data_IF_191075616427
#
_entry.id   IF_191075616427
#
_cell.length_a   1.000
_cell.length_b   1.000
_cell.length_c   1.000
_cell.angle_alpha   90.00
_cell.angle_beta   90.00
_cell.angle_gamma   90.00
#
_symmetry.space_group_name_H-M   'P 1'
#
loop_
_entity.id
_entity.type
_entity.pdbx_description
1 polymer ?
#
# COMPACT_ATOMS: atom_id res chain seq x y z
N UNK A 1 -18.43 25.97 -61.01
CA UNK A 1 -17.21 25.63 -61.54
C UNK A 1 -17.72 23.84 -62.00
N UNK A 2 -18.14 23.53 -63.14
CA UNK A 2 -17.81 23.06 -64.29
C UNK A 2 -17.54 21.42 -64.45
N UNK A 3 -18.14 20.67 -64.27
CA UNK A 3 -18.59 19.69 -65.37
C UNK A 3 -17.43 18.00 -65.39
N UNK A 4 -17.89 17.18 -65.19
CA UNK A 4 -18.54 16.40 -66.16
C UNK A 4 -17.72 15.90 -67.21
N UNK A 5 -17.20 14.72 -67.55
CA UNK A 5 -17.15 14.23 -69.09
C UNK A 5 -16.57 13.20 -69.29
N UNK A 6 -16.71 11.71 -69.14
CA UNK A 6 -16.89 10.87 -70.36
C UNK A 6 -15.37 10.10 -70.77
N UNK A 7 -15.17 8.82 -70.40
CA UNK A 7 -15.69 7.80 -71.12
C UNK A 7 -14.68 8.07 -72.68
N UNK A 8 -13.73 6.70 -72.59
CA UNK A 8 -13.55 5.95 -74.27
C UNK A 8 -13.23 4.65 -73.73
N UNK A 9 -13.42 3.42 -74.49
CA UNK A 9 -13.03 2.05 -74.52
C UNK A 9 -12.05 2.67 -75.95
N UNK A 10 -11.27 1.52 -76.51
CA UNK A 10 -10.98 0.50 -76.63
C UNK A 10 -9.56 -0.56 -76.90
N UNK A 11 -9.47 -1.68 -76.77
CA UNK A 11 -8.95 -2.65 -77.85
C UNK A 11 -7.47 -2.69 -78.54
N UNK A 12 -6.62 -3.58 -78.38
CA UNK A 12 -6.63 -4.96 -78.15
C UNK A 12 -5.19 -5.63 -78.50
N UNK A 13 -4.66 -6.94 -78.16
CA UNK A 13 -4.14 -7.81 -78.79
C UNK A 13 -3.31 -8.09 -77.99
N UNK A 14 -2.66 -9.70 -77.97
CA UNK A 14 -1.22 -10.45 -77.55
C UNK A 14 -0.19 -10.12 -76.78
N UNK A 15 0.13 -10.98 -75.88
CA UNK A 15 0.11 -12.35 -75.78
C UNK A 15 1.46 -12.34 -75.54
N UNK A 16 1.27 -12.98 -73.76
CA UNK A 16 2.93 -14.34 -73.87
C UNK A 16 2.60 -14.76 -72.35
N UNK A 17 2.07 -15.86 -72.23
CA UNK A 17 1.93 -17.06 -70.86
C UNK A 17 4.07 -16.82 -70.10
N UNK A 18 3.32 -16.28 -68.90
CA UNK A 18 4.60 -16.44 -68.03
C UNK A 18 4.29 -16.80 -66.99
N UNK A 19 3.99 -17.85 -66.20
CA UNK A 19 4.03 -18.95 -64.90
C UNK A 19 4.09 -17.85 -63.51
N UNK A 20 3.11 -17.67 -63.36
CA UNK A 20 3.23 -16.56 -61.71
C UNK A 20 2.94 -18.21 -60.90
N UNK A 21 4.27 -18.51 -60.15
CA UNK A 21 4.08 -19.68 -59.13
C UNK A 21 3.65 -18.87 -58.17
N UNK A 22 2.02 -19.80 -57.86
CA UNK A 22 1.59 -19.71 -56.76
C UNK A 22 2.54 -19.73 -55.42
N UNK A 23 2.91 -19.55 -54.58
CA UNK A 23 3.70 -19.92 -53.53
C UNK A 23 2.31 -20.65 -52.65
N UNK A 24 1.72 -21.48 -53.05
CA UNK A 24 0.74 -22.10 -51.89
C UNK A 24 1.37 -22.85 -50.36
N UNK A 25 2.13 -21.72 -49.91
CA UNK A 25 2.66 -22.58 -48.38
C UNK A 25 1.36 -22.91 -47.65
N UNK A 26 1.47 -24.10 -47.09
CA UNK A 26 0.51 -24.71 -46.53
C UNK A 26 -0.23 -23.63 -45.59
N UNK A 27 -1.01 -23.74 -45.13
CA UNK A 27 -2.30 -22.71 -43.94
C UNK A 27 -0.65 -22.90 -43.08
N UNK A 28 -0.90 -22.04 -42.35
CA UNK A 28 -0.46 -22.13 -41.17
C UNK A 28 -1.49 -22.24 -40.19
N UNK A 29 -1.79 -23.54 -39.80
CA UNK A 29 -2.35 -23.86 -38.64
C UNK A 29 -2.26 -23.31 -37.46
N UNK A 30 -2.71 -21.95 -37.29
CA UNK A 30 -2.78 -21.91 -35.77
C UNK A 30 -2.79 -22.85 -34.56
N UNK A 31 -1.73 -23.25 -34.36
CA UNK A 31 -1.39 -24.38 -33.47
C UNK A 31 -3.03 -24.53 -32.37
N UNK A 32 -3.40 -25.28 -32.54
CA UNK A 32 -4.93 -25.25 -31.28
C UNK A 32 -4.01 -25.39 -29.85
N UNK A 33 -3.88 -24.44 -29.15
CA UNK A 33 -3.86 -23.97 -27.41
C UNK A 33 -3.96 -25.50 -26.65
N UNK A 34 -5.11 -26.24 -27.41
CA UNK A 34 -5.35 -27.13 -26.34
C UNK A 34 -5.32 -28.55 -27.19
N UNK A 35 -4.47 -28.50 -27.62
CA UNK A 35 -3.54 -29.97 -28.62
C UNK A 35 -4.73 -30.33 -29.55
N UNK A 36 -4.80 -31.68 -29.99
CA UNK A 36 -5.35 -32.25 -31.25
C UNK A 36 -6.79 -32.58 -30.54
N UNK A 37 -7.82 -32.96 -30.94
CA UNK A 37 -8.75 -33.60 -30.44
C UNK A 37 -8.85 -34.65 -29.77
N UNK A 38 -8.35 -35.96 -30.07
CA UNK A 38 -7.54 -37.02 -29.04
C UNK A 38 -6.83 -36.24 -27.47
N UNK A 39 -6.00 -35.33 -28.13
CA UNK A 39 -5.17 -34.77 -26.53
C UNK A 39 -6.38 -34.26 -25.81
N UNK A 40 -7.06 -33.71 -26.02
CA UNK A 40 -7.81 -32.75 -25.56
C UNK A 40 -9.06 -33.86 -24.63
N UNK A 41 -9.41 -35.09 -25.93
CA UNK A 41 -10.19 -36.19 -24.65
C UNK A 41 -9.45 -36.73 -23.79
N UNK A 42 -8.20 -37.01 -23.78
CA UNK A 42 -7.55 -37.79 -23.07
C UNK A 42 -7.17 -37.04 -21.73
N UNK A 43 -7.16 -35.26 -21.79
CA UNK A 43 -7.10 -34.25 -20.50
C UNK A 43 -8.26 -34.37 -19.98
N UNK A 44 -9.33 -34.56 -20.55
CA UNK A 44 -11.19 -34.39 -20.13
C UNK A 44 -10.99 -35.62 -19.48
N UNK A 45 -11.01 -36.92 -19.53
CA UNK A 45 -11.17 -37.90 -18.71
C UNK A 45 -9.92 -38.69 -17.80
N UNK A 46 -8.87 -37.42 -17.94
CA UNK A 46 -8.27 -37.70 -17.07
C UNK A 46 -8.89 -36.54 -15.91
N UNK A 47 -9.11 -35.33 -16.12
CA UNK A 47 -9.84 -34.02 -15.45
C UNK A 47 -10.80 -35.05 -14.89
N UNK A 48 -11.97 -35.47 -15.14
CA UNK A 48 -12.88 -36.63 -14.84
C UNK A 48 -12.77 -37.85 -13.70
N UNK A 49 -11.77 -38.56 -14.17
CA UNK A 49 -10.65 -39.56 -13.14
C UNK A 49 -10.13 -38.91 -11.87
N UNK A 50 -9.72 -37.49 -12.15
CA UNK A 50 -9.17 -37.05 -10.62
C UNK A 50 -10.25 -36.45 -9.68
N UNK A 51 -11.22 -35.73 -10.72
CA UNK A 51 -12.64 -34.74 -9.97
C UNK A 51 -13.31 -36.46 -8.90
N UNK A 52 -13.54 -37.36 -9.88
CA UNK A 52 -14.19 -38.64 -9.00
C UNK A 52 -13.43 -39.01 -8.41
N UNK A 53 -12.04 -38.90 -8.02
CA UNK A 53 -11.31 -39.37 -6.85
C UNK A 53 -11.09 -38.10 -5.61
N UNK A 54 -11.49 -36.81 -5.84
CA UNK A 54 -10.95 -35.90 -5.09
C UNK A 54 -12.67 -35.79 -4.33
N UNK A 55 -13.63 -35.78 -5.44
CA UNK A 55 -14.88 -36.40 -4.74
C UNK A 55 -15.25 -37.30 -3.68
N UNK A 56 -14.61 -38.28 -3.87
CA UNK A 56 -14.79 -39.96 -3.02
C UNK A 56 -14.04 -39.66 -1.53
N UNK A 57 -12.38 -38.89 -1.55
CA UNK A 57 -11.51 -38.53 -0.75
C UNK A 57 -11.92 -37.60 0.38
N UNK A 58 -13.52 -36.44 0.25
CA UNK A 58 -13.59 -35.72 1.06
C UNK A 58 -13.12 -34.58 1.72
N UNK A 59 -11.96 -34.37 1.17
CA UNK A 59 -11.00 -32.93 1.10
C UNK A 59 -11.63 -32.19 0.45
N UNK A 60 -12.57 -30.79 1.22
CA UNK A 60 -13.02 -30.23 0.60
C UNK A 60 -12.00 -28.86 -0.35
N UNK A 61 -11.14 -28.88 0.76
CA UNK A 61 -10.16 -27.39 0.29
C UNK A 61 -9.55 -28.39 -0.97
N UNK A 62 -8.91 -29.25 -1.17
CA UNK A 62 -8.10 -29.86 -2.30
C UNK A 62 -9.55 -30.11 -3.42
N UNK A 63 -10.60 -30.28 -3.14
CA UNK A 63 -11.81 -30.59 -4.03
C UNK A 63 -12.45 -28.96 -4.87
N UNK A 64 -12.27 -28.29 -3.95
CA UNK A 64 -11.87 -26.71 -4.69
C UNK A 64 -11.04 -26.41 -5.07
N UNK A 65 -9.67 -26.40 -5.23
CA UNK A 65 -8.94 -26.03 -6.43
C UNK A 65 -8.73 -26.93 -7.46
N UNK A 66 -9.37 -28.39 -7.07
CA UNK A 66 -9.74 -28.63 -8.49
C UNK A 66 -10.55 -28.32 -9.30
N UNK A 67 -11.48 -27.74 -8.99
CA UNK A 67 -12.94 -27.10 -9.33
C UNK A 67 -12.17 -25.68 -9.93
N UNK A 68 -11.45 -24.99 -9.19
CA UNK A 68 -10.90 -23.51 -9.91
C UNK A 68 -10.22 -23.91 -10.72
N UNK A 69 -9.49 -24.68 -10.90
CA UNK A 69 -8.39 -25.64 -11.99
C UNK A 69 -9.39 -25.71 -13.05
N UNK A 70 -9.98 -26.68 -13.10
CA UNK A 70 -10.97 -27.13 -14.11
C UNK A 70 -11.68 -25.44 -14.89
N UNK A 71 -12.68 -24.93 -14.31
CA UNK A 71 -13.31 -23.77 -14.33
C UNK A 71 -12.55 -22.60 -15.52
N UNK A 72 -11.19 -22.71 -15.11
CA UNK A 72 -9.81 -21.43 -15.69
C UNK A 72 -9.45 -22.31 -16.73
N UNK A 73 -9.06 -23.40 -17.12
CA UNK A 73 -8.92 -24.25 -18.56
C UNK A 73 -9.81 -24.44 -19.60
N UNK A 74 -9.53 -23.13 -20.46
CA UNK A 74 -9.88 -23.26 -21.56
C UNK A 74 -9.82 -24.40 -22.38
N UNK A 75 -9.25 -25.74 -22.13
CA UNK A 75 -9.04 -27.21 -22.82
C UNK A 75 -9.78 -27.90 -22.03
N UNK A 76 -10.87 -27.97 -21.29
CA UNK A 76 -11.60 -28.74 -20.49
C UNK A 76 -13.02 -28.36 -21.30
N UNK A 77 -13.56 -30.03 -21.10
CA UNK A 77 -14.76 -29.49 -22.10
C UNK A 77 -16.09 -28.75 -21.18
N UNK A 78 -17.22 -27.92 -21.57
CA UNK A 78 -17.59 -26.65 -21.17
C UNK A 78 -18.55 -27.51 -20.26
N UNK A 79 -18.87 -28.87 -20.40
CA UNK A 79 -20.07 -29.19 -19.22
C UNK A 79 -18.63 -29.61 -17.87
N UNK A 80 -18.20 -29.76 -17.63
CA UNK A 80 -16.78 -29.83 -16.79
C UNK A 80 -17.21 -28.56 -16.30
N UNK A 81 -16.57 -27.15 -17.21
CA UNK A 81 -16.24 -25.94 -16.60
C UNK A 81 -17.60 -25.26 -16.18
N UNK A 82 -18.54 -25.43 -16.89
CA UNK A 82 -19.73 -25.46 -16.15
C UNK A 82 -20.11 -26.09 -14.49
N UNK A 83 -20.26 -27.41 -14.20
CA UNK A 83 -19.94 -28.29 -13.26
C UNK A 83 -19.28 -27.79 -12.11
N UNK A 84 -18.03 -27.01 -12.56
CA UNK A 84 -16.96 -26.36 -11.42
C UNK A 84 -17.57 -25.25 -10.78
N UNK A 85 -18.33 -24.33 -12.18
CA UNK A 85 -18.32 -22.99 -11.68
C UNK A 85 -19.78 -23.18 -10.80
N UNK A 86 -20.69 -23.82 -10.83
CA UNK A 86 -22.06 -23.81 -10.16
C UNK A 86 -21.09 -24.69 -8.82
N UNK A 87 -20.18 -25.57 -8.72
CA UNK A 87 -19.63 -26.15 -7.40
C UNK A 87 -18.56 -25.24 -6.35
N UNK A 88 -17.80 -24.23 -7.12
CA UNK A 88 -17.53 -23.29 -6.46
C UNK A 88 -17.79 -22.22 -5.62
N UNK A 89 -19.01 -21.51 -5.45
CA UNK A 89 -19.46 -20.77 -4.93
C UNK A 89 -20.19 -21.40 -3.34
N UNK A 90 -20.94 -22.92 -3.27
CA UNK A 90 -21.16 -23.66 -2.33
C UNK A 90 -19.69 -24.36 -1.39
N UNK A 91 -19.01 -24.60 -2.09
CA UNK A 91 -17.87 -25.04 -1.54
C UNK A 91 -16.34 -23.64 -0.24
N UNK A 92 -16.66 -22.68 -2.05
CA UNK A 92 -15.94 -21.54 -0.89
C UNK A 92 -16.33 -20.89 0.28
N UNK A 93 -17.94 -21.07 0.48
CA UNK A 93 -18.41 -20.69 1.26
C UNK A 93 -18.70 -21.13 2.20
N UNK A 94 -18.59 -22.98 2.38
CA UNK A 94 -18.43 -23.34 3.08
C UNK A 94 -16.78 -23.79 3.69
N UNK A 95 -15.64 -23.75 3.31
CA UNK A 95 -14.08 -23.43 3.38
C UNK A 95 -14.48 -22.30 4.21
N UNK A 96 -15.13 -21.40 3.87
CA UNK A 96 -14.99 -19.53 4.17
C UNK A 96 -15.54 -19.43 6.22
N UNK A 97 -16.59 -20.00 5.68
CA UNK A 97 -17.40 -20.39 7.57
C UNK A 97 -16.23 -21.26 8.50
N UNK A 98 -15.95 -22.32 7.48
CA UNK A 98 -15.09 -23.01 8.85
C UNK A 98 -13.90 -22.01 8.81
N UNK A 99 -13.29 -21.36 7.99
CA UNK A 99 -11.77 -20.23 8.24
C UNK A 99 -12.61 -19.22 9.12
N UNK A 100 -13.70 -18.93 9.15
CA UNK A 100 -14.20 -17.63 10.42
C UNK A 100 -14.60 -18.18 11.43
N UNK A 101 -15.45 -19.19 11.91
CA UNK A 101 -14.94 -19.96 13.11
C UNK A 101 -13.94 -20.43 13.92
N UNK A 102 -12.37 -20.89 13.09
CA UNK A 102 -11.46 -20.42 13.61
C UNK A 102 -10.64 -19.08 13.68
N UNK A 103 -11.76 -18.16 13.76
CA UNK A 103 -10.91 -16.67 13.74
C UNK A 103 -10.50 -16.02 12.47
N UNK A 104 -10.07 -16.88 11.23
CA UNK A 104 -9.36 -16.25 10.41
C UNK A 104 -9.82 -15.69 9.30
N UNK A 105 -10.37 -14.53 9.47
CA UNK A 105 -10.80 -13.13 8.95
C UNK A 105 -10.29 -13.06 7.58
N UNK A 106 -9.45 -12.23 7.80
CA UNK A 106 -7.99 -11.99 6.84
C UNK A 106 -6.64 -12.59 6.54
N UNK A 107 -5.71 -12.98 5.93
CA UNK A 107 -4.69 -12.98 5.58
C UNK A 107 -4.42 -13.09 4.25
N UNK A 108 -2.92 -12.03 4.26
CA UNK A 108 -2.41 -12.17 2.51
C UNK A 108 -2.00 -13.46 2.12
N UNK A 109 -2.10 -14.88 2.99
CA UNK A 109 -1.95 -15.97 2.31
C UNK A 109 -2.76 -16.08 1.15
N UNK A 110 -2.61 -17.22 0.27
CA UNK A 110 -3.45 -17.67 -0.48
C UNK A 110 -4.41 -18.87 -0.34
N UNK A 111 -4.90 -19.55 -1.17
CA UNK A 111 -6.20 -20.03 -1.05
C UNK A 111 -4.99 -21.47 -1.11
N UNK A 112 -3.69 -21.49 -1.56
CA UNK A 112 -3.05 -22.86 -1.89
C UNK A 112 -1.38 -22.53 -1.65
N UNK A 113 -0.55 -23.05 -1.82
CA UNK A 113 0.83 -23.06 -1.44
C UNK A 113 1.64 -24.04 -2.75
N UNK A 114 2.70 -23.37 -3.07
CA UNK A 114 2.87 -24.11 -4.04
C UNK A 114 4.10 -25.08 -3.84
N UNK A 115 3.84 -26.53 -3.86
CA UNK A 115 4.65 -27.78 -3.41
C UNK A 115 5.65 -28.49 -4.00
N UNK A 116 6.56 -27.56 -4.89
CA UNK A 116 7.01 -28.35 -6.33
C UNK A 116 6.22 -28.10 -7.32
N UNK A 117 5.61 -28.86 -8.34
CA UNK A 117 4.94 -28.71 -9.07
C UNK A 117 3.19 -28.85 -9.09
N UNK A 118 3.04 -29.08 -8.01
CA UNK A 118 1.75 -29.26 -7.88
C UNK A 118 1.21 -28.03 -6.51
N UNK A 119 -0.13 -28.04 -6.79
CA UNK A 119 -0.95 -26.77 -6.05
C UNK A 119 -1.24 -27.52 -4.90
N UNK A 120 -1.42 -27.44 -3.37
CA UNK A 120 -1.80 -27.98 -2.02
C UNK A 120 -2.76 -26.96 -1.69
N UNK A 121 -3.85 -27.08 -1.51
CA UNK A 121 -4.87 -26.79 -0.47
C UNK A 121 -3.92 -25.75 0.79
N UNK A 122 -4.07 -24.62 0.88
CA UNK A 122 -3.55 -24.03 1.76
C UNK A 122 -4.34 -23.80 2.92
N UNK A 123 -4.05 -25.01 4.25
CA UNK A 123 -5.13 -25.19 5.15
C UNK A 123 -5.60 -23.89 6.30
N UNK A 124 -4.77 -23.19 6.09
CA UNK A 124 -4.71 -21.82 6.66
C UNK A 124 -5.45 -20.62 5.93
N UNK A 125 -5.65 -20.78 5.01
CA UNK A 125 -6.33 -19.91 3.96
C UNK A 125 -7.52 -19.22 4.49
N UNK A 126 -7.55 -17.98 4.73
CA UNK A 126 -8.58 -17.10 5.41
C UNK A 126 -9.70 -17.23 4.64
N UNK A 127 -10.88 -16.50 5.54
CA UNK A 127 -12.64 -16.51 5.08
C UNK A 127 -12.50 -15.93 3.81
N UNK A 128 -11.96 -14.80 4.06
CA UNK A 128 -11.67 -13.78 2.60
C UNK A 128 -10.88 -14.96 1.53
N UNK A 129 -10.06 -15.07 1.54
CA UNK A 129 -9.41 -16.05 0.62
C UNK A 129 -10.31 -16.71 -0.27
N UNK A 130 -10.82 -17.80 0.96
CA UNK A 130 -11.97 -18.34 -0.33
C UNK A 130 -13.29 -17.75 -0.85
N UNK A 131 -13.35 -17.10 -0.29
CA UNK A 131 -14.67 -16.47 -0.96
C UNK A 131 -14.17 -15.63 -2.48
N UNK A 132 -13.11 -15.09 -1.94
CA UNK A 132 -12.66 -14.42 -3.03
C UNK A 132 -12.38 -15.25 -4.13
N UNK A 133 -11.63 -16.25 -4.08
CA UNK A 133 -11.14 -17.07 -4.81
C UNK A 133 -12.78 -17.83 -5.51
N UNK A 134 -13.80 -17.99 -4.95
CA UNK A 134 -15.12 -18.26 -5.29
C UNK A 134 -15.84 -17.25 -6.16
N UNK A 135 -15.19 -16.24 -6.16
CA UNK A 135 -16.26 -15.07 -6.56
C UNK A 135 -17.22 -14.74 -6.03
N UNK A 136 -17.45 -14.91 -4.50
CA UNK A 136 -18.71 -14.51 -3.95
C UNK A 136 -18.13 -13.03 -3.05
N UNK A 137 -17.78 -12.35 -3.90
CA UNK A 137 -16.96 -10.59 -3.72
C UNK A 137 -18.01 -9.76 -2.26
N UNK A 138 -19.08 -10.20 -2.59
CA UNK A 138 -20.21 -9.15 -1.47
C UNK A 138 -19.66 -9.96 -0.11
N UNK A 139 -20.08 -11.30 -0.01
CA UNK A 139 -19.99 -11.70 1.23
C UNK A 139 -18.25 -11.64 1.06
N UNK A 140 -17.64 -11.67 1.04
CA UNK A 140 -15.62 -11.11 0.75
C UNK A 140 -15.68 -10.06 1.66
N UNK A 141 -16.60 -8.82 1.05
CA UNK A 141 -16.45 -7.69 1.66
C UNK A 141 -17.16 -7.59 2.98
N UNK A 142 -17.77 -8.26 3.56
CA UNK A 142 -18.33 -8.64 4.89
C UNK A 142 -17.32 -8.73 5.88
N UNK A 143 -16.89 -10.16 5.14
CA UNK A 143 -15.47 -10.64 5.96
C UNK A 143 -14.89 -9.82 6.19
N UNK A 144 -14.52 -8.80 5.52
CA UNK A 144 -13.29 -7.55 5.33
C UNK A 144 -13.33 -6.69 6.30
N UNK A 145 -14.64 -6.03 6.15
CA UNK A 145 -15.02 -5.11 7.44
C UNK A 145 -14.95 -5.77 8.76
N UNK A 146 -15.58 -6.91 9.07
CA UNK A 146 -15.85 -7.54 9.81
C UNK A 146 -13.79 -8.15 10.92
N UNK A 147 -12.95 -7.96 9.55
CA UNK A 147 -11.54 -8.22 9.80
C UNK A 147 -11.22 -6.81 10.75
N UNK A 148 -11.68 -5.58 9.83
CA UNK A 148 -11.43 -4.00 10.08
C UNK A 148 -11.61 -3.85 11.05
N UNK A 149 -13.35 -4.44 11.49
CA UNK A 149 -13.55 -4.24 12.94
C UNK A 149 -13.30 -4.74 14.51
N UNK A 150 -12.75 -5.88 13.99
CA UNK A 150 -11.81 -6.45 15.15
C UNK A 150 -10.66 -5.91 15.50
N UNK A 151 -10.03 -5.55 14.48
CA UNK A 151 -8.54 -4.63 14.46
C UNK A 151 -9.18 -3.62 14.01
N UNK A 152 -9.53 -2.53 14.85
CA UNK A 152 -9.64 -1.22 13.54
C UNK A 152 -8.67 -0.34 13.85
N UNK A 153 -7.62 -0.43 14.71
CA UNK A 153 -6.53 0.52 14.71
C UNK A 153 -5.47 0.00 13.79
N UNK A 154 -5.60 -1.70 13.67
CA UNK A 154 -4.37 -1.74 11.82
C UNK A 154 -4.78 -1.31 10.87
N UNK A 155 -3.53 -0.20 10.33
CA UNK A 155 -3.62 0.16 9.68
C UNK A 155 -3.55 -0.51 8.15
N UNK A 156 -2.88 -1.83 8.13
CA UNK A 156 -1.96 -2.23 6.87
C UNK A 156 -3.09 -3.21 6.84
N UNK A 157 -3.62 -3.76 7.70
CA UNK A 157 -5.67 -4.39 7.68
C UNK A 157 -6.32 -3.40 6.75
N UNK A 158 -7.15 -2.11 7.08
CA UNK A 158 -7.58 -1.47 6.41
C UNK A 158 -7.27 -0.53 5.00
N UNK A 159 -5.61 -0.50 5.07
CA UNK A 159 -5.29 -0.08 3.61
C UNK A 159 -5.93 -1.64 2.48
N UNK A 160 -5.65 -2.53 2.95
CA UNK A 160 -6.12 -3.87 2.32
C UNK A 160 -7.50 -3.65 1.87
N UNK A 161 -7.90 -3.10 2.79
CA UNK A 161 -9.23 -2.82 3.17
C UNK A 161 -10.09 -1.77 1.53
N UNK A 162 -9.12 -0.85 1.79
CA UNK A 162 -9.60 0.23 1.24
C UNK A 162 -9.34 -0.12 -0.33
N UNK A 163 -8.19 -0.94 -0.67
CA UNK A 163 -7.85 -1.11 -1.94
C UNK A 163 -8.41 -2.09 -2.64
N UNK A 164 -9.51 -2.91 -2.09
CA UNK A 164 -9.96 -4.58 -2.37
C UNK A 164 -10.40 -4.09 -4.28
N UNK A 165 -10.93 -3.38 -4.31
CA UNK A 165 -11.80 -2.86 -5.94
C UNK A 165 -10.75 -3.05 -7.15
N UNK A 166 -8.90 -2.68 -6.07
CA UNK A 166 -7.86 -3.27 -7.42
C UNK A 166 -7.70 -4.43 -7.36
N UNK A 167 -8.18 -5.63 -6.68
CA UNK A 167 -7.54 -7.05 -6.72
C UNK A 167 -8.36 -7.67 -8.03
N UNK A 168 -7.13 -8.11 -8.55
CA UNK A 168 -6.82 -8.43 -10.29
C UNK A 168 -7.91 -9.35 -10.36
N UNK A 169 -8.20 -10.83 -9.56
CA UNK A 169 -9.34 -11.36 -9.55
C UNK A 169 -11.06 -10.98 -9.39
N UNK A 170 -10.71 -9.69 -9.07
CA UNK A 170 -12.45 -9.03 -9.11
C UNK A 170 -12.89 -8.58 -10.27
N UNK A 171 -11.60 -8.44 -11.50
CA UNK A 171 -12.01 -8.50 -12.75
C UNK A 171 -12.27 -9.65 -13.18
N UNK A 172 -11.64 -10.91 -13.63
CA UNK A 172 -11.81 -11.73 -14.57
C UNK A 172 -12.76 -12.04 -14.06
N UNK A 173 -13.45 -12.36 -12.99
CA UNK A 173 -14.44 -13.39 -12.19
C UNK A 173 -15.90 -12.59 -13.07
N UNK A 174 -16.14 -11.28 -12.42
CA UNK A 174 -16.99 -10.07 -12.91
C UNK A 174 -16.91 -10.71 -14.53
N UNK A 175 -15.97 -10.73 -15.49
CA UNK A 175 -16.13 -10.53 -16.76
C UNK A 175 -16.67 -11.81 -17.26
N UNK A 176 -16.16 -12.83 -16.75
CA UNK A 176 -16.67 -14.45 -17.09
C UNK A 176 -18.09 -14.61 -16.71
N UNK A 177 -18.61 -14.05 -15.46
CA UNK A 177 -19.93 -14.47 -15.27
C UNK A 177 -20.97 -13.28 -15.79
N UNK A 178 -21.01 -12.03 -16.12
CA UNK A 178 -21.69 -10.97 -16.73
C UNK A 178 -21.34 -10.34 -18.10
N UNK A 179 -20.36 -11.05 -18.78
CA UNK A 179 -19.95 -10.30 -19.98
C UNK A 179 -18.99 -9.05 -19.93
N UNK A 180 -19.71 -8.22 -18.72
CA UNK A 180 -18.93 -7.12 -18.59
C UNK A 180 -17.74 -6.75 -18.53
N UNK A 181 -17.02 -6.05 -19.18
CA UNK A 181 -15.93 -6.18 -18.97
C UNK A 181 -15.44 -4.73 -17.80
N UNK A 182 -16.25 -4.53 -16.63
CA UNK A 182 -16.61 -3.72 -15.72
C UNK A 182 -15.86 -5.04 -14.87
N UNK A 183 -14.93 -4.31 -13.55
CA UNK A 183 -14.83 -4.83 -12.63
C UNK A 183 -15.61 -4.34 -11.11
N UNK A 184 -15.53 -5.24 -10.40
CA UNK A 184 -16.97 -5.79 -9.06
C UNK A 184 -15.78 -3.87 -8.13
N UNK A 185 -16.99 -3.69 -8.21
CA UNK A 185 -16.33 -2.37 -7.53
C UNK A 185 -17.58 -2.41 -5.78
N UNK A 186 -17.24 -2.26 -4.90
CA UNK A 186 -17.53 -2.61 -3.11
C UNK A 186 -18.51 -1.59 -3.21
N UNK A 187 -19.23 -1.90 -2.57
CA UNK A 187 -20.97 -1.03 -2.44
C UNK A 187 -20.56 0.29 -1.80
N UNK A 188 -21.64 1.44 -2.10
CA UNK A 188 -21.03 2.37 -1.18
C UNK A 188 -21.03 2.38 0.37
N UNK A 189 -22.01 1.66 0.94
CA UNK A 189 -22.08 1.57 2.70
C UNK A 189 -20.67 0.80 2.88
N UNK A 190 -19.70 0.05 1.70
CA UNK A 190 -18.58 -0.60 2.29
C UNK A 190 -17.55 0.77 2.50
N UNK A 191 -17.58 1.36 1.75
CA UNK A 191 -16.96 3.05 1.84
C UNK A 191 -17.01 3.51 3.13
N UNK A 192 -18.39 3.70 2.83
CA UNK A 192 -18.42 4.32 4.41
C UNK A 192 -18.46 3.87 5.56
N UNK A 193 -17.93 2.71 5.84
CA UNK A 193 -18.27 1.88 7.09
C UNK A 193 -16.37 1.86 7.34
N UNK A 194 -15.62 1.76 5.86
CA UNK A 194 -14.21 2.46 6.92
C UNK A 194 -14.02 3.69 6.75
N UNK A 195 -14.43 4.68 5.87
CA UNK A 195 -14.23 6.24 6.28
C UNK A 195 -14.72 5.93 8.00
N UNK A 196 -15.80 5.73 8.38
CA UNK A 196 -16.06 6.40 9.68
C UNK A 196 -14.98 5.71 10.77
N UNK A 197 -14.07 4.34 10.41
CA UNK A 197 -13.39 3.57 10.98
C UNK A 197 -12.46 4.71 10.75
N UNK A 198 -11.25 4.96 9.93
CA UNK A 198 -10.42 6.36 9.24
C UNK A 198 -10.57 8.08 10.57
N UNK A 199 -12.17 8.09 10.46
CA UNK A 199 -12.69 9.29 11.40
C UNK A 199 -12.45 8.89 12.62
N UNK A 200 -12.76 7.87 13.31
CA UNK A 200 -12.31 7.85 14.58
C UNK A 200 -11.14 7.13 15.12
N UNK A 201 -10.37 6.37 13.87
CA UNK A 201 -9.33 6.50 14.66
C UNK A 201 -8.44 7.91 14.37
N UNK A 202 -8.73 9.03 13.51
CA UNK A 202 -7.96 10.58 13.47
C UNK A 202 -8.53 11.13 14.64
N UNK A 203 -9.96 10.56 15.12
CA UNK A 203 -10.10 11.65 16.40
C UNK A 203 -9.38 11.20 17.20
N UNK A 204 -9.57 9.59 18.03
CA UNK A 204 -8.33 9.38 19.14
C UNK A 204 -7.29 9.78 19.03
N UNK A 205 -6.47 9.73 17.80
CA UNK A 205 -5.02 10.04 17.24
C UNK A 205 -5.05 11.24 17.99
N UNK A 206 -5.66 12.22 17.15
CA UNK A 206 -5.42 13.66 17.49
C UNK A 206 -5.95 14.06 18.82
N UNK A 207 -7.01 13.72 19.54
CA UNK A 207 -7.22 13.82 21.47
C UNK A 207 -5.99 13.23 21.56
N UNK A 208 -5.50 12.25 21.48
CA UNK A 208 -3.82 11.62 21.98
C UNK A 208 -3.10 12.22 22.12
N UNK A 209 -2.90 13.34 20.58
CA UNK A 209 -2.04 14.21 20.74
C UNK A 209 -1.80 15.31 20.91
N UNK A 210 -2.85 15.92 21.34
CA UNK A 210 -3.30 17.31 22.31
C UNK A 210 -2.73 17.01 23.66
N UNK A 211 -3.20 15.89 23.81
CA UNK A 211 -2.34 15.29 25.65
C UNK A 211 -1.06 15.88 25.52
N UNK A 212 -0.21 15.01 24.59
CA UNK A 212 1.22 14.88 24.49
C UNK A 212 1.41 16.09 24.23
N UNK A 213 0.81 16.90 23.46
CA UNK A 213 1.66 18.04 22.89
C UNK A 213 1.69 18.96 24.31
N UNK A 214 0.51 19.18 25.60
CA UNK A 214 0.39 19.94 26.54
C UNK A 214 2.05 19.84 27.15
N UNK A 215 2.87 19.39 27.27
CA UNK A 215 4.05 18.92 27.89
C UNK A 215 5.32 19.97 26.86
N UNK A 216 4.83 20.42 25.86
CA UNK A 216 5.55 20.92 25.08
C UNK A 216 6.03 22.26 25.38
N UNK A 217 5.51 23.08 26.33
CA UNK A 217 5.86 24.05 27.57
C UNK A 217 6.73 23.56 28.16
N UNK A 218 6.82 22.41 28.90
CA UNK A 218 7.11 21.94 29.86
C UNK A 218 8.82 21.99 30.22
N UNK A 219 9.51 21.89 31.17
CA UNK A 219 11.03 21.40 31.20
C UNK A 219 11.20 20.85 29.78
N UNK A 220 13.36 20.95 29.45
CA UNK A 220 13.23 20.54 28.24
C UNK A 220 13.09 18.81 28.24
N UNK A 221 13.17 18.21 29.48
CA UNK A 221 13.47 16.73 29.08
C UNK A 221 11.92 16.24 28.64
N UNK A 222 10.89 16.48 29.59
CA UNK A 222 9.64 16.47 29.11
C UNK A 222 8.89 17.45 27.78
N UNK A 223 9.80 18.46 27.55
CA UNK A 223 9.47 18.62 25.88
C UNK A 223 9.96 17.81 25.12
N UNK A 224 11.00 17.09 25.15
CA UNK A 224 11.59 16.18 24.28
C UNK A 224 10.78 15.09 24.04
N UNK A 225 10.39 14.45 25.07
CA UNK A 225 9.38 13.60 25.39
C UNK A 225 8.27 13.57 24.72
N UNK A 226 7.77 14.79 25.22
CA UNK A 226 6.46 15.16 24.31
C UNK A 226 6.24 15.34 22.75
N UNK A 227 7.54 16.27 22.53
CA UNK A 227 7.66 16.38 21.02
C UNK A 227 7.65 14.91 20.65
N UNK A 228 8.45 14.01 20.80
CA UNK A 228 8.47 12.48 19.56
C UNK A 228 7.13 11.49 20.26
N UNK A 229 6.37 12.32 21.01
CA UNK A 229 5.01 11.53 21.02
C UNK A 229 3.96 12.14 20.11
N UNK A 230 3.78 13.38 20.53
CA UNK A 230 3.13 14.25 19.85
C UNK A 230 3.12 14.24 18.26
N UNK A 231 4.37 14.30 17.58
CA UNK A 231 5.02 13.95 16.62
C UNK A 231 4.54 12.40 15.75
N UNK A 232 4.84 11.06 16.86
CA UNK A 232 4.00 10.17 16.17
C UNK A 232 2.80 10.36 16.17
N UNK A 233 2.26 10.56 16.82
CA UNK A 233 0.56 10.74 16.57
C UNK A 233 0.22 11.28 15.23
N UNK A 234 1.03 12.76 15.39
CA UNK A 234 0.57 13.27 14.02
C UNK A 234 0.81 12.83 12.93
N UNK A 235 1.95 11.99 12.51
CA UNK A 235 1.90 11.06 11.77
C UNK A 235 1.48 9.73 11.16
N UNK A 236 0.97 9.26 12.35
CA UNK A 236 -0.25 7.89 12.33
C UNK A 236 -1.29 8.71 11.61
N UNK A 237 -2.05 9.88 12.52
CA UNK A 237 -3.11 10.67 12.10
C UNK A 237 -3.13 10.58 10.44
N UNK A 238 -2.31 11.52 9.90
CA UNK A 238 -1.83 11.91 8.60
C UNK A 238 -1.75 10.08 7.68
N UNK A 239 -1.28 9.60 8.13
CA UNK A 239 -1.68 8.30 7.29
C UNK A 239 -3.16 7.72 7.47
N UNK A 240 -3.64 7.89 8.32
CA UNK A 240 -5.24 7.50 8.32
C UNK A 240 -5.92 9.17 7.50
N UNK A 241 -5.71 9.67 7.75
CA UNK A 241 -6.30 11.10 6.83
C UNK A 241 -5.88 11.02 4.99
N UNK A 242 -5.17 10.38 4.64
CA UNK A 242 -4.77 9.97 3.36
C UNK A 242 -6.11 9.05 2.79
N UNK A 243 -7.17 8.42 3.46
CA UNK A 243 -8.62 7.90 2.96
C UNK A 243 -9.88 8.67 3.20
N UNK A 244 -9.84 10.10 3.64
CA UNK A 244 -10.38 10.83 3.71
C UNK A 244 -10.67 12.35 2.89
N UNK A 245 -11.58 12.92 2.65
CA UNK A 245 -11.91 14.35 1.89
C UNK A 245 -10.64 15.23 2.71
N UNK A 246 -9.95 16.02 2.04
CA UNK A 246 -8.87 16.83 2.19
C UNK A 246 -7.66 16.22 2.57
N UNK A 247 -7.56 14.88 2.94
CA UNK A 247 -5.87 14.34 3.06
C UNK A 247 -5.35 15.11 4.35
N UNK A 248 -4.01 14.87 4.41
CA UNK A 248 -2.97 14.64 5.84
C UNK A 248 -3.19 16.32 6.01
N UNK A 249 -3.82 17.30 5.21
CA UNK A 249 -3.27 18.95 5.77
C UNK A 249 -3.32 19.15 7.19
N UNK A 250 -4.89 18.68 7.95
CA UNK A 250 -5.19 19.45 8.89
C UNK A 250 -3.80 19.04 9.91
N UNK A 251 -3.28 17.50 9.77
CA UNK A 251 -2.33 16.90 10.59
C UNK A 251 -0.97 17.92 10.53
N UNK A 252 -0.94 18.14 9.08
CA UNK A 252 0.67 19.19 8.68
C UNK A 252 0.38 20.55 9.32
N UNK A 253 -0.98 21.48 9.72
CA UNK A 253 -1.07 22.37 10.12
C UNK A 253 -1.00 22.27 11.79
N UNK A 254 -1.11 21.42 12.34
CA UNK A 254 -0.83 20.96 13.94
C UNK A 254 -0.14 20.88 13.71
N UNK A 255 1.33 19.95 13.39
CA UNK A 255 2.82 20.24 13.20
C UNK A 255 3.10 21.49 13.23
N UNK A 256 3.42 22.08 12.22
CA UNK A 256 3.46 23.72 11.83
C UNK A 256 3.66 24.33 13.79
N UNK A 257 1.77 24.25 14.09
CA UNK A 257 1.72 24.92 15.37
C UNK A 257 2.46 24.54 16.39
N UNK A 258 2.91 23.01 16.41
CA UNK A 258 3.54 22.77 17.44
C UNK A 258 5.05 22.95 17.23
N UNK A 259 5.68 23.36 16.07
CA UNK A 259 7.00 23.11 16.04
C UNK A 259 6.82 25.21 16.61
N UNK A 260 5.63 25.75 16.32
CA UNK A 260 5.96 27.36 16.72
C UNK A 260 5.37 27.19 18.17
N UNK A 261 4.91 26.25 18.66
CA UNK A 261 5.25 26.70 20.34
C UNK A 261 6.82 26.43 20.75
N UNK A 262 7.11 25.34 20.37
CA UNK A 262 8.91 24.34 20.56
C UNK A 262 9.51 25.86 20.75
N UNK A 263 9.42 27.11 19.11
CA UNK A 263 10.16 28.06 19.12
C UNK A 263 9.74 29.42 20.23
N UNK A 264 9.10 28.97 20.37
CA UNK A 264 8.59 29.94 21.72
C UNK A 264 9.02 30.31 22.58
N UNK A 265 9.69 28.94 23.46
CA UNK A 265 10.20 28.98 24.64
C UNK A 265 11.34 29.35 24.90
N UNK A 266 11.71 29.83 26.00
CA UNK A 266 12.70 30.46 26.92
C UNK A 266 14.32 29.99 26.28
N UNK A 267 14.26 28.73 26.15
CA UNK A 267 15.49 27.98 25.96
C UNK A 267 15.17 27.54 24.03
N UNK A 268 14.50 28.12 23.54
CA UNK A 268 14.23 27.54 22.39
C UNK A 268 15.77 27.79 21.21
N UNK A 269 16.78 27.95 21.71
CA UNK A 269 18.19 27.48 21.09
C UNK A 269 18.66 25.92 21.21
N UNK A 270 18.25 25.32 22.53
CA UNK A 270 18.33 24.06 23.29
C UNK A 270 17.38 23.54 22.32
N UNK A 271 15.72 23.71 21.86
CA UNK A 271 14.69 22.83 21.48
C UNK A 271 14.37 22.78 20.10
N UNK A 272 15.15 23.72 19.58
CA UNK A 272 15.67 23.63 17.94
C UNK A 272 15.31 22.34 17.06
N UNK A 273 16.11 21.46 17.49
CA UNK A 273 15.95 20.29 16.91
C UNK A 273 14.50 19.30 16.73
N UNK A 274 13.64 19.67 18.28
CA UNK A 274 12.48 19.27 17.98
C UNK A 274 11.27 19.74 17.44
N UNK A 275 11.85 21.77 17.23
CA UNK A 275 10.71 21.92 16.52
C UNK A 275 11.02 22.13 14.95
N UNK A 276 12.25 21.60 14.45
CA UNK A 276 12.67 21.63 13.07
C UNK A 276 11.68 19.78 12.71
N UNK A 277 12.03 18.91 13.75
CA UNK A 277 11.03 17.79 13.17
C UNK A 277 9.50 17.65 12.63
N UNK A 278 8.79 18.45 13.51
CA UNK A 278 7.41 19.19 13.35
C UNK A 278 7.35 20.26 12.01
N UNK A 279 8.61 20.78 11.48
CA UNK A 279 8.47 21.57 10.41
C UNK A 279 8.58 20.78 8.95
N UNK A 280 9.75 19.80 9.66
CA UNK A 280 9.89 19.46 8.01
C UNK A 280 9.15 18.13 7.77
N UNK A 281 7.82 17.67 8.80
CA UNK A 281 6.68 16.94 8.54
C UNK A 281 5.74 17.73 7.74
N UNK A 282 5.33 18.80 8.37
CA UNK A 282 4.46 19.69 8.00
C UNK A 282 5.17 20.13 6.24
N UNK A 283 6.20 20.42 5.92
CA UNK A 283 5.98 20.59 4.64
C UNK A 283 6.89 22.28 4.79
N UNK A 284 7.07 23.26 6.19
CA UNK A 284 6.76 24.08 6.45
C UNK A 284 8.02 24.82 5.56
N UNK A 285 8.39 26.08 5.22
CA UNK A 285 9.53 26.78 4.77
C UNK A 285 10.18 27.37 6.19
N UNK A 286 9.83 27.17 7.08
CA UNK A 286 10.68 27.77 8.56
C UNK A 286 11.72 26.39 9.26
N UNK A 287 11.16 25.06 8.43
CA UNK A 287 12.20 23.56 8.55
C UNK A 287 13.65 24.39 8.14
N UNK A 288 13.81 25.20 6.98
CA UNK A 288 15.18 25.90 6.33
C UNK A 288 15.37 27.29 7.53
N UNK A 289 14.87 28.05 7.82
CA UNK A 289 15.40 29.11 8.61
C UNK A 289 16.03 28.23 10.12
N UNK A 290 15.18 27.14 10.62
CA UNK A 290 15.71 26.48 11.79
C UNK A 290 16.68 26.09 11.63
N UNK A 291 17.12 25.09 10.69
CA UNK A 291 18.17 24.70 10.17
C UNK A 291 19.28 25.53 9.69
N UNK A 292 18.98 26.85 9.27
CA UNK A 292 19.98 27.86 8.92
C UNK A 292 20.42 28.42 10.50
N UNK A 293 19.75 28.50 11.56
CA UNK A 293 19.98 29.17 12.69
C UNK A 293 21.04 28.12 13.59
N UNK A 294 20.35 26.39 13.57
CA UNK A 294 20.91 25.75 14.22
C UNK A 294 22.61 25.36 13.35
N UNK A 295 22.65 25.69 11.82
CA UNK A 295 24.41 25.49 11.43
C UNK A 295 25.11 27.10 12.04
N UNK A 296 24.26 28.25 12.07
CA UNK A 296 25.00 29.06 12.87
C UNK A 296 25.52 29.15 13.84
N UNK A 297 24.55 28.86 15.29
CA UNK A 297 25.07 28.40 16.48
C UNK A 297 26.31 27.05 16.04
N UNK A 298 26.01 26.12 15.24
CA UNK A 298 27.30 25.21 15.03
C UNK A 298 28.68 25.75 15.32
N UNK A 299 28.25 27.05 14.41
CA UNK A 299 29.87 27.39 13.94
C UNK A 299 30.33 28.41 14.78
N UNK A 300 28.75 29.31 15.40
CA UNK A 300 29.74 30.16 16.30
C UNK A 300 30.63 29.29 18.00
N UNK A 301 30.15 28.27 18.22
CA UNK A 301 30.40 27.34 18.89
C UNK A 301 31.48 26.85 18.66
N UNK A 302 31.78 26.47 17.54
CA UNK A 302 33.47 26.23 16.75
C UNK A 302 33.78 27.24 16.89
N UNK A 303 34.30 28.39 16.65
CA UNK A 303 34.44 29.30 16.78
C UNK A 303 34.60 30.29 18.28
N UNK A 304 34.01 29.84 19.00
CA UNK A 304 34.38 29.88 20.31
C UNK A 304 35.32 28.96 20.82
N UNK A 305 35.27 27.42 21.06
CA UNK A 305 35.62 26.82 21.46
C UNK A 305 37.20 27.19 20.77
N UNK A 306 37.41 27.46 19.81
CA UNK A 306 38.66 27.52 18.72
C UNK A 306 39.44 28.92 19.47
N UNK A 307 38.71 29.72 19.36
CA UNK A 307 39.21 31.24 20.55
C UNK A 307 39.70 30.48 21.52
N UNK A 308 38.64 29.85 22.55
CA UNK A 308 39.24 29.16 23.95
C UNK A 308 40.43 28.08 23.65
N UNK A 309 40.37 27.87 22.91
CA UNK A 309 41.68 26.61 22.60
C UNK A 309 42.77 27.56 22.43
N UNK A 310 42.76 28.49 21.87
CA UNK A 310 43.93 29.12 21.44
C UNK A 310 44.06 30.87 22.78
N UNK A 311 43.29 30.91 22.96
CA UNK A 311 43.47 31.33 24.89
C UNK A 311 44.30 30.60 25.57
N UNK A 312 44.00 29.42 25.93
CA UNK A 312 44.29 28.23 26.83
C UNK A 312 46.14 28.11 26.45
N UNK A 313 45.84 28.15 25.32
CA UNK A 313 47.37 28.14 24.62
C UNK A 313 48.12 29.12 25.01
N UNK A 314 47.67 30.55 25.18
CA UNK A 314 48.20 31.34 25.06
C UNK A 314 48.28 32.06 27.15
N UNK A 315 47.46 31.24 27.49
CA UNK A 315 47.62 31.40 29.08
C UNK A 315 48.25 30.69 29.64
N UNK A 316 48.40 29.28 29.31
CA UNK A 316 50.15 28.55 29.78
C UNK A 316 51.32 28.44 29.94
N UNK A 317 51.35 29.83 28.94
CA UNK A 317 52.65 30.73 28.92
C UNK A 317 52.74 31.49 30.07
N UNK A 318 51.59 31.94 31.14
CA UNK A 318 51.96 33.53 31.79
C UNK A 318 50.95 33.00 33.19
N UNK A 319 52.04 32.62 34.10
CA UNK A 319 50.96 32.09 35.62
C UNK A 319 50.46 33.06 36.29
N UNK A 320 49.41 33.10 36.70
CA UNK A 320 49.03 33.84 38.21
C UNK A 320 47.73 34.98 38.50
N UNK A 321 46.61 34.21 38.69
CA UNK A 321 45.98 35.58 39.67
C UNK A 321 44.86 36.34 38.66
N UNK A 322 45.34 37.13 38.28
CA UNK A 322 44.46 37.62 36.66
C UNK A 322 43.78 36.58 36.16
N UNK A 323 44.08 35.39 35.72
CA UNK A 323 43.24 34.43 35.25
C UNK A 323 42.12 33.69 35.50
N UNK A 324 41.92 34.20 37.06
CA UNK A 324 40.28 33.69 37.58
C UNK A 324 39.24 34.68 37.18
N UNK A 325 40.14 36.02 37.80
CA UNK A 325 38.61 36.90 36.83
C UNK A 325 38.81 37.13 35.63
N UNK A 326 39.76 36.71 34.43
CA UNK A 326 39.39 36.89 33.20
C UNK A 326 38.50 35.40 32.61
N UNK A 327 38.86 34.40 33.54
CA UNK A 327 37.78 33.40 33.50
C UNK A 327 36.42 33.64 33.45
N UNK A 328 36.31 34.26 35.02
CA UNK A 328 34.76 34.38 35.41
C UNK A 328 34.42 35.35 34.20
N UNK A 329 34.83 36.42 34.02
CA UNK A 329 34.47 37.37 32.86
C UNK A 329 34.16 36.63 31.58
N UNK A 330 35.11 36.13 30.80
CA UNK A 330 34.89 35.40 29.83
C UNK A 330 33.41 34.56 29.81
N UNK A 331 33.39 33.36 30.92
CA UNK A 331 32.05 32.79 31.23
C UNK A 331 30.98 33.57 31.31
N UNK A 332 30.91 34.40 32.14
CA UNK A 332 29.86 35.99 32.04
C UNK A 332 29.44 36.37 30.24
N UNK A 333 30.30 36.63 29.68
CA UNK A 333 30.02 37.11 28.38
C UNK A 333 29.57 35.70 27.35
N UNK A 334 30.21 34.57 27.41
CA UNK A 334 29.40 33.49 26.99
C UNK A 334 28.01 33.55 27.48
N UNK A 335 27.39 32.94 28.54
CA UNK A 335 26.25 33.14 28.82
C UNK A 335 25.43 34.61 28.46
N UNK A 336 26.10 35.72 28.18
CA UNK A 336 25.43 36.62 27.50
C UNK A 336 25.21 36.46 26.18
N UNK A 337 26.49 36.37 25.32
CA UNK A 337 26.15 35.88 23.91
C UNK A 337 25.33 34.60 23.44
N UNK A 338 25.26 33.51 24.57
CA UNK A 338 24.47 32.03 23.91
C UNK A 338 23.40 32.10 24.47
N UNK A 339 22.91 33.33 25.66
CA UNK A 339 21.31 33.53 25.52
C UNK A 339 20.93 33.20 27.10
N UNK A 340 21.83 32.62 27.88
CA UNK A 340 21.42 31.84 29.54
C UNK A 340 21.16 32.52 30.23
#
# INVERSE_FOLDING_TARGET
MTLIARWSLAVSFMGLSGLMLLSSGPPAQADDICGGLDERKKWTEQVKADLSKAEKAGKQADLFLLYDSIQRDDCVADDLRMKAGQALPKLGRDLAAKAEVQGRLYSKDTIYTNSGESRKANERASAFAWLEASGQFREADQVMLKAVRAKPDDLDLFKAAWTIDQLSGRRTWHQAQTGAEERYKAPAAYRQELEKTASANIAKLLAAEEKEAAGLSADLATMTTSSTKSLAKLRTAAAWMEFLPGGNGPAKTRAEQRGDTVMKRGDATLAQGAALAYYEFAGSKKAAQVKAKQEEFARGMEQSAEKMKNQMKGAFAEKGDQEKEQFKKGQSDLEKELGF
#
